data_IF_290237241740
#
_entry.id   IF_290237241740
#
_cell.length_a   1.000
_cell.length_b   1.000
_cell.length_c   1.000
_cell.angle_alpha   90.00
_cell.angle_beta   90.00
_cell.angle_gamma   90.00
#
_symmetry.space_group_name_H-M   'P 1'
#
loop_
_entity.id
_entity.type
_entity.pdbx_description
1 polymer ?
#
# COMPACT_ATOMS: atom_id res chain seq x y z
N UNK A 1 2.70 -7.27 -6.91
CA UNK A 1 1.14 -6.59 -6.39
C UNK A 1 1.20 -5.38 -7.13
N UNK A 2 -0.11 -4.97 -7.64
CA UNK A 2 -0.42 -3.70 -8.31
C UNK A 2 -0.97 -3.21 -6.71
N UNK A 3 -0.55 -1.63 -7.02
CA UNK A 3 -0.99 -0.74 -6.05
C UNK A 3 -2.48 -0.52 -5.34
N UNK A 4 -3.44 -0.70 -7.36
CA UNK A 4 -4.57 -1.18 -6.97
C UNK A 4 -5.31 -2.14 -5.85
N UNK A 5 -4.70 -3.25 -6.00
CA UNK A 5 -5.09 -4.26 -4.96
C UNK A 5 -4.82 -4.14 -3.89
N UNK A 6 -3.52 -3.49 -3.95
CA UNK A 6 -3.28 -3.65 -1.89
C UNK A 6 -4.60 -2.48 -1.62
N UNK A 7 -4.91 -1.52 -2.29
CA UNK A 7 -5.84 -0.29 -1.61
C UNK A 7 -6.79 -1.06 -1.40
N UNK A 8 -6.93 -2.08 -2.22
CA UNK A 8 -8.60 -2.58 -2.41
C UNK A 8 -8.32 -3.98 -1.11
N UNK A 9 -7.80 -4.50 -0.85
CA UNK A 9 -7.47 -5.04 0.50
C UNK A 9 -7.67 -4.12 1.69
N UNK A 10 -7.10 -2.79 1.99
CA UNK A 10 -7.25 -2.66 3.18
C UNK A 10 -8.29 -1.95 2.93
N UNK A 11 -8.86 -1.21 1.91
CA UNK A 11 -10.38 -0.50 2.10
C UNK A 11 -11.32 -1.96 2.38
N UNK A 12 -11.44 -3.10 2.18
CA UNK A 12 -12.37 -4.22 2.55
C UNK A 12 -12.18 -4.48 3.85
N UNK A 13 -10.41 -4.42 4.63
CA UNK A 13 -10.47 -4.82 5.70
C UNK A 13 -10.87 -4.04 6.73
N UNK A 14 -10.54 -2.86 6.48
CA UNK A 14 -11.39 -1.60 6.72
C UNK A 14 -13.30 -1.63 7.19
N UNK A 15 -13.59 -2.11 5.79
CA UNK A 15 -15.40 -2.04 6.10
C UNK A 15 -15.77 -3.08 6.88
N UNK A 16 -14.77 -4.33 6.97
CA UNK A 16 -15.03 -5.22 7.67
C UNK A 16 -14.89 -5.32 9.53
N UNK A 17 -14.04 -4.62 9.76
CA UNK A 17 -14.07 -3.86 10.62
C UNK A 17 -14.96 -3.07 11.64
N UNK A 18 -15.30 -2.38 10.30
CA UNK A 18 -16.70 -1.12 10.71
C UNK A 18 -18.24 -1.61 10.66
N UNK A 19 -18.88 -1.55 11.31
CA UNK A 19 -20.35 -1.08 11.36
C UNK A 19 -21.15 -1.46 10.32
N UNK A 20 -21.65 -2.18 9.32
CA UNK A 20 -22.21 -2.32 7.74
C UNK A 20 -22.60 -0.52 7.61
N UNK A 21 -23.34 0.13 8.35
CA UNK A 21 -24.08 0.86 8.61
C UNK A 21 -22.93 2.46 8.17
N UNK A 22 -21.74 2.11 8.31
CA UNK A 22 -20.66 3.54 8.15
C UNK A 22 -20.20 3.26 6.82
N UNK A 23 -20.69 4.11 6.24
CA UNK A 23 -20.14 4.43 5.06
C UNK A 23 -18.48 5.06 4.57
N UNK A 24 -18.03 4.09 3.86
CA UNK A 24 -16.55 3.85 3.55
C UNK A 24 -16.34 4.34 2.51
N UNK A 25 -15.40 5.87 1.97
CA UNK A 25 -15.16 6.39 1.05
C UNK A 25 -14.12 6.86 0.90
N UNK A 26 -13.65 7.22 -0.46
CA UNK A 26 -11.98 8.01 -0.75
C UNK A 26 -12.76 9.30 -0.50
N UNK A 27 -11.13 9.94 0.28
CA UNK A 27 -11.98 11.61 0.43
C UNK A 27 -11.67 12.47 -0.32
N UNK A 28 -11.25 12.33 -1.93
CA UNK A 28 -11.35 13.07 -3.07
C UNK A 28 -13.15 12.51 -3.57
N UNK A 29 -13.84 11.91 -3.36
CA UNK A 29 -15.34 11.71 -2.83
C UNK A 29 -16.07 12.38 -2.55
N UNK A 30 -15.60 12.75 -1.26
CA UNK A 30 -16.54 13.46 -0.07
C UNK A 30 -17.54 14.68 -0.79
N UNK A 31 -18.57 14.70 -0.72
CA UNK A 31 -18.94 15.99 -1.10
C UNK A 31 -20.08 16.18 0.04
N UNK A 32 -19.13 16.59 1.13
CA UNK A 32 -19.99 17.05 2.30
C UNK A 32 -21.01 16.25 3.17
N UNK A 33 -21.11 14.78 2.65
CA UNK A 33 -21.46 13.66 3.05
C UNK A 33 -21.70 13.55 4.48
N UNK A 34 -23.09 13.55 5.29
CA UNK A 34 -23.19 13.42 6.87
C UNK A 34 -22.56 12.37 7.55
N UNK A 35 -21.77 12.53 8.70
CA UNK A 35 -21.73 11.49 9.41
C UNK A 35 -23.40 10.40 9.81
N UNK A 36 -22.67 8.98 9.97
CA UNK A 36 -21.13 8.64 10.53
C UNK A 36 -20.88 7.80 8.90
N UNK A 37 -19.50 8.40 9.09
CA UNK A 37 -18.65 8.04 7.87
C UNK A 37 -16.87 7.90 8.17
N UNK A 38 -16.53 6.86 7.26
CA UNK A 38 -15.13 6.88 7.44
C UNK A 38 -14.30 6.83 5.87
N UNK A 39 -13.59 8.29 5.85
CA UNK A 39 -12.61 8.64 4.62
C UNK A 39 -11.24 7.94 4.94
N UNK A 40 -10.86 7.73 3.59
CA UNK A 40 -9.80 7.28 3.10
C UNK A 40 -8.82 8.06 2.29
N UNK A 41 -7.49 7.94 2.64
CA UNK A 41 -7.05 8.60 1.72
C UNK A 41 -5.69 7.83 1.49
N UNK A 42 -5.27 8.36 0.78
CA UNK A 42 -3.41 7.45 0.47
C UNK A 42 -2.57 8.43 -0.21
N UNK A 43 -1.41 8.10 -0.24
CA UNK A 43 -0.05 8.57 -1.12
C UNK A 43 0.79 7.02 -1.34
N UNK A 44 1.45 7.15 -1.98
CA UNK A 44 2.12 6.11 -2.99
C UNK A 44 3.28 6.86 -3.02
N UNK A 45 5.00 6.31 -2.08
CA UNK A 45 6.53 7.23 -2.80
C UNK A 45 6.83 5.76 -2.78
N UNK A 46 7.64 5.72 -3.98
CA UNK A 46 8.86 5.16 -4.67
C UNK A 46 9.78 4.84 -3.68
N UNK A 47 10.56 4.45 -2.74
CA UNK A 47 11.27 4.18 -2.56
C UNK A 47 12.70 3.87 -2.62
N UNK A 48 13.80 4.04 -2.89
CA UNK A 48 15.36 3.75 -3.19
C UNK A 48 16.29 3.30 -2.08
N UNK A 49 15.98 1.95 -1.89
CA UNK A 49 16.62 1.40 -0.49
C UNK A 49 18.38 2.00 -0.94
N UNK A 50 19.31 2.57 -0.17
CA UNK A 50 20.85 2.21 -0.76
C UNK A 50 21.22 0.94 -0.82
N UNK A 51 21.66 0.52 -1.70
CA UNK A 51 22.11 -0.85 -1.87
C UNK A 51 21.49 -1.81 -2.29
N UNK A 52 20.53 -1.92 -2.47
CA UNK A 52 19.83 -2.49 -3.30
C UNK A 52 19.64 -2.78 -4.36
N UNK A 53 20.32 -4.09 -5.03
CA UNK A 53 19.96 -4.42 -6.76
C UNK A 53 18.46 -4.49 -6.63
N UNK A 54 18.05 -3.50 -7.68
CA UNK A 54 16.38 -3.66 -8.29
C UNK A 54 15.88 -4.84 -8.82
N UNK A 55 17.57 -5.76 -9.29
CA UNK A 55 17.20 -7.27 -9.86
C UNK A 55 16.83 -8.31 -8.67
N UNK A 56 15.88 -8.82 -8.90
CA UNK A 56 15.49 -10.17 -7.99
C UNK A 56 15.90 -11.57 -8.45
N UNK A 57 15.58 -11.31 -10.12
CA UNK A 57 15.99 -12.84 -10.51
C UNK A 57 15.77 -12.73 -11.86
N UNK A 58 16.63 -13.82 -12.71
CA UNK A 58 16.48 -13.90 -14.02
C UNK A 58 15.18 -14.56 -14.30
N UNK A 59 13.94 -14.80 -15.13
CA UNK A 59 13.35 -15.42 -15.94
C UNK A 59 14.19 -16.02 -16.83
N UNK A 60 13.60 -17.68 -16.61
CA UNK A 60 14.19 -18.56 -17.72
C UNK A 60 12.87 -19.31 -18.78
N UNK A 61 13.23 -19.09 -19.89
CA UNK A 61 12.02 -20.42 -20.17
C UNK A 61 12.40 -21.33 -20.15
N UNK A 62 11.22 -22.67 -19.50
CA UNK A 62 11.36 -23.56 -18.97
C UNK A 62 10.95 -24.78 -19.93
N UNK A 63 11.51 -24.45 -21.58
CA UNK A 63 11.65 -25.60 -22.53
C UNK A 63 13.03 -25.68 -23.00
N UNK A 64 13.86 -24.36 -22.90
CA UNK A 64 15.48 -24.21 -23.79
C UNK A 64 16.25 -23.57 -22.32
N UNK A 65 15.50 -23.02 -20.77
CA UNK A 65 16.31 -23.05 -19.68
C UNK A 65 17.03 -22.02 -19.96
N UNK A 66 16.95 -20.96 -21.40
CA UNK A 66 17.89 -19.77 -21.42
C UNK A 66 17.25 -18.53 -20.41
N UNK A 67 18.13 -17.71 -20.33
CA UNK A 67 17.30 -16.53 -20.01
C UNK A 67 16.65 -15.50 -20.77
N UNK A 68 15.17 -15.08 -20.74
CA UNK A 68 14.39 -14.89 -21.60
C UNK A 68 14.23 -13.47 -21.10
N UNK A 69 14.06 -13.10 -19.40
CA UNK A 69 14.29 -11.84 -19.29
C UNK A 69 14.86 -11.47 -18.13
N UNK A 70 14.29 -10.95 -17.26
CA UNK A 70 14.38 -10.40 -15.41
C UNK A 70 13.30 -9.54 -14.64
N UNK A 71 13.35 -10.08 -13.63
CA UNK A 71 12.68 -9.53 -12.70
C UNK A 71 13.23 -8.38 -11.70
N UNK A 72 12.35 -6.81 -11.98
CA UNK A 72 13.13 -6.01 -11.23
C UNK A 72 11.79 -6.08 -10.09
N UNK A 73 12.10 -5.64 -8.51
CA UNK A 73 11.71 -4.99 -7.45
C UNK A 73 11.66 -3.67 -7.61
N UNK A 74 10.65 -2.78 -7.06
CA UNK A 74 10.18 -1.37 -6.94
C UNK A 74 9.66 -1.68 -5.48
N UNK A 75 10.10 -1.01 -4.45
CA UNK A 75 10.15 -0.90 -2.75
C UNK A 75 9.41 0.87 -3.24
N UNK A 76 8.09 0.24 -2.38
CA UNK A 76 7.42 1.65 -2.09
C UNK A 76 7.09 1.82 -0.77
N UNK A 77 6.52 2.94 -0.41
CA UNK A 77 6.28 3.10 1.12
C UNK A 77 4.54 3.50 0.62
N UNK A 78 3.77 3.13 1.48
CA UNK A 78 2.50 3.52 1.02
C UNK A 78 2.26 3.97 2.60
N UNK A 79 1.56 4.99 2.67
CA UNK A 79 0.84 5.77 3.58
C UNK A 79 -0.70 5.68 3.36
N UNK A 80 -1.98 5.34 4.46
CA UNK A 80 -2.79 5.50 4.39
C UNK A 80 -3.50 6.29 5.49
N UNK A 81 -4.15 7.26 5.14
CA UNK A 81 -4.75 8.17 6.21
C UNK A 81 -6.36 7.81 6.51
N UNK A 82 -6.90 7.27 7.34
CA UNK A 82 -8.26 6.74 7.76
C UNK A 82 -8.73 7.84 8.46
N UNK A 83 -9.67 8.23 8.31
CA UNK A 83 -10.81 10.03 9.08
C UNK A 83 -12.24 8.83 9.68
N UNK A 84 -12.38 8.92 10.30
CA UNK A 84 -13.75 8.59 11.04
C UNK A 84 -14.52 10.02 11.89
N UNK A 85 -15.43 10.08 11.07
CA UNK A 85 -16.79 11.21 11.30
C UNK A 85 -18.08 10.57 12.28
N UNK A 86 -18.34 11.22 13.49
CA UNK A 86 -19.46 10.88 13.65
C UNK A 86 -20.10 11.75 14.87
N UNK A 87 -21.21 11.87 14.78
CA UNK A 87 -21.97 12.55 16.14
C UNK A 87 -21.69 12.55 17.47
N UNK A 88 -21.16 11.48 17.62
CA UNK A 88 -20.72 11.33 19.15
C UNK A 88 -19.04 11.24 19.22
N UNK A 89 -18.45 11.71 20.23
CA UNK A 89 -17.16 11.49 20.09
C UNK A 89 -16.79 10.05 20.50
N UNK A 90 -17.60 9.57 21.57
CA UNK A 90 -16.82 8.02 22.36
C UNK A 90 -17.17 7.06 20.93
N UNK A 91 -18.31 7.38 20.24
CA UNK A 91 -18.42 6.67 18.97
C UNK A 91 -17.25 6.59 18.22
N UNK A 92 -16.67 7.63 17.52
CA UNK A 92 -15.45 8.05 16.93
C UNK A 92 -14.37 7.33 17.34
N UNK A 93 -14.53 7.33 18.78
CA UNK A 93 -12.73 6.42 19.19
C UNK A 93 -12.96 5.20 19.70
N UNK A 94 -14.63 4.48 19.01
CA UNK A 94 -14.42 2.86 19.15
C UNK A 94 -14.29 2.94 18.11
N UNK A 95 -14.77 3.41 17.03
CA UNK A 95 -14.45 2.77 15.52
C UNK A 95 -13.05 3.16 14.88
N UNK A 96 -12.36 4.00 15.61
CA UNK A 96 -10.97 4.50 15.06
C UNK A 96 -10.03 3.01 15.73
N UNK A 97 -10.65 2.48 17.16
CA UNK A 97 -9.92 1.55 17.57
C UNK A 97 -10.27 -0.12 16.95
N UNK A 98 -11.48 0.06 16.33
CA UNK A 98 -11.96 -1.35 15.80
C UNK A 98 -10.85 -1.54 14.20
N UNK A 99 -10.74 -0.26 13.44
CA UNK A 99 -10.01 -0.30 12.67
C UNK A 99 -8.05 -0.07 13.07
N UNK A 100 -7.99 0.03 14.14
CA UNK A 100 -6.64 -0.06 14.23
C UNK A 100 -6.34 -1.57 15.09
N UNK A 101 -6.84 -2.29 15.36
CA UNK A 101 -7.35 -3.32 15.97
C UNK A 101 -7.58 -4.38 14.90
N UNK A 102 -7.80 -4.19 13.27
CA UNK A 102 -7.92 -5.55 12.53
C UNK A 102 -6.56 -5.06 11.38
N UNK A 103 -5.74 -3.90 11.95
CA UNK A 103 -4.48 -3.45 11.18
C UNK A 103 -3.11 -3.93 12.32
N UNK A 104 -2.99 -3.85 13.54
CA UNK A 104 -2.19 -4.36 14.66
C UNK A 104 -1.26 -5.57 14.26
N UNK A 105 -2.48 -6.85 13.55
CA UNK A 105 -1.88 -8.38 13.86
C UNK A 105 -0.64 -8.16 12.53
N UNK A 106 -0.58 -7.20 11.60
CA UNK A 106 0.28 -7.27 10.27
C UNK A 106 1.23 -6.41 10.77
N UNK A 107 1.19 -5.40 11.80
CA UNK A 107 2.63 -5.26 12.64
C UNK A 107 3.15 -6.60 13.33
N UNK A 108 3.01 -7.67 13.71
CA UNK A 108 3.74 -8.62 13.58
C UNK A 108 4.04 -9.61 12.38
N UNK A 109 3.11 -9.62 11.46
CA UNK A 109 3.44 -10.44 10.73
C UNK A 109 2.78 -9.86 9.71
N UNK A 110 3.56 -9.17 8.71
CA UNK A 110 3.21 -8.73 7.51
C UNK A 110 2.81 -9.23 5.90
N UNK A 111 2.86 -10.66 6.39
CA UNK A 111 2.85 -11.90 5.46
C UNK A 111 1.23 -11.97 5.78
N UNK A 112 0.68 -11.99 6.98
CA UNK A 112 -0.58 -12.17 6.99
C UNK A 112 -1.52 -11.72 6.18
N UNK A 113 -1.18 -10.00 6.02
CA UNK A 113 -2.11 -9.11 4.10
C UNK A 113 -1.31 -10.07 3.62
N UNK A 114 -0.61 -9.95 2.83
CA UNK A 114 0.45 -10.12 1.85
C UNK A 114 1.40 -10.08 1.71
N UNK A 115 2.47 -11.58 0.69
CA UNK A 115 3.82 -11.96 0.69
C UNK A 115 4.79 -10.67 0.60
N UNK A 116 4.09 -9.98 -0.28
CA UNK A 116 5.12 -8.88 -0.82
C UNK A 116 4.88 -7.46 -0.19
N UNK A 117 4.09 -7.63 1.25
CA UNK A 117 4.31 -6.05 2.26
C UNK A 117 5.35 -6.43 3.32
N UNK A 118 5.57 -5.46 4.03
CA UNK A 118 6.56 -5.49 5.21
C UNK A 118 6.26 -4.65 6.23
N UNK A 119 7.11 -3.96 6.91
CA UNK A 119 7.58 -2.98 8.04
C UNK A 119 5.69 -2.39 7.83
N UNK A 120 4.92 -2.91 8.16
CA UNK A 120 3.57 -2.06 9.13
C UNK A 120 3.81 -1.59 10.11
N UNK A 121 3.58 -0.05 10.07
CA UNK A 121 2.98 0.64 11.09
C UNK A 121 1.61 1.30 11.23
N UNK A 122 0.99 1.31 12.33
CA UNK A 122 -0.03 1.45 12.99
C UNK A 122 -0.28 2.77 14.12
N UNK A 123 -0.38 3.86 13.23
CA UNK A 123 -0.71 5.24 14.03
C UNK A 123 -1.73 5.23 15.13
N UNK A 124 -1.12 5.71 16.24
CA UNK A 124 -2.36 5.72 17.67
C UNK A 124 -2.93 6.85 16.89
N UNK A 125 -4.95 6.56 17.42
CA UNK A 125 -5.98 7.48 16.61
C UNK A 125 -5.94 8.51 17.33
N UNK A 126 -5.91 9.69 16.67
CA UNK A 126 -6.05 11.56 17.71
C UNK A 126 -6.91 11.73 16.83
N UNK A 127 -7.77 12.61 17.42
CA UNK A 127 -8.68 13.78 17.68
C UNK A 127 -8.33 14.26 16.71
N UNK A 128 -8.98 15.22 15.42
CA UNK A 128 -8.91 16.19 14.51
C UNK A 128 -10.37 17.03 13.91
N UNK A 129 -10.85 17.19 15.23
CA UNK A 129 -12.25 17.94 15.77
C UNK A 129 -11.46 19.13 16.50
N UNK A 130 -11.81 20.47 15.51
CA UNK A 130 -11.42 21.58 16.56
C UNK A 130 -12.06 21.75 17.83
N UNK A 131 -11.82 21.47 18.99
CA UNK A 131 -12.09 21.57 20.37
C UNK A 131 -12.67 23.02 20.92
N UNK A 132 -12.48 24.00 20.21
CA UNK A 132 -13.21 25.71 20.03
C UNK A 132 -14.67 25.41 20.02
N UNK A 133 -15.22 25.03 18.73
CA UNK A 133 -16.34 25.00 18.22
C UNK A 133 -17.28 23.88 18.60
N UNK A 134 -18.64 24.20 19.22
CA UNK A 134 -18.94 22.55 19.14
C UNK A 134 -18.81 22.65 17.60
N UNK A 135 -18.84 21.25 17.25
CA UNK A 135 -18.46 20.47 15.95
C UNK A 135 -19.92 19.87 15.51
N UNK A 136 -20.32 20.25 14.77
CA UNK A 136 -21.35 19.72 13.77
C UNK A 136 -21.03 18.30 13.87
N UNK A 137 -19.87 17.50 14.18
CA UNK A 137 -19.75 16.26 13.98
C UNK A 137 -18.06 16.34 15.05
N UNK A 138 -18.04 15.00 15.41
CA UNK A 138 -16.53 14.91 15.72
C UNK A 138 -15.98 14.07 14.83
N UNK A 139 -14.37 14.44 14.37
CA UNK A 139 -13.66 13.93 13.29
C UNK A 139 -12.64 12.76 14.48
N UNK A 140 -12.32 12.21 13.85
CA UNK A 140 -10.29 11.25 14.43
C UNK A 140 -10.12 10.47 13.21
N UNK A 141 -8.80 10.29 13.43
CA UNK A 141 -7.87 9.91 12.63
C UNK A 141 -7.01 9.09 13.01
N UNK A 142 -6.45 8.01 12.41
CA UNK A 142 -5.14 6.98 12.39
C UNK A 142 -4.76 7.27 10.95
N UNK A 143 -3.31 6.52 10.85
CA UNK A 143 -2.31 6.54 9.57
C UNK A 143 -1.71 5.29 9.63
N UNK A 144 -1.87 4.50 8.72
CA UNK A 144 -1.33 3.16 8.06
C UNK A 144 -0.28 3.23 7.15
N UNK A 145 0.91 2.62 7.64
CA UNK A 145 2.14 2.89 7.21
C UNK A 145 2.58 1.29 6.44
N UNK A 146 3.02 1.23 5.71
CA UNK A 146 3.71 -0.43 5.01
C UNK A 146 4.57 -0.25 3.67
N UNK A 147 5.42 -0.77 3.89
CA UNK A 147 6.55 -1.36 2.32
C UNK A 147 5.39 -2.23 1.70
N UNK A 148 6.09 -2.08 0.79
CA UNK A 148 5.43 -3.13 -0.66
C UNK A 148 6.52 -2.91 -1.72
N UNK A 149 6.88 -4.76 -2.41
CA UNK A 149 7.08 -3.99 -3.29
C UNK A 149 6.42 -4.48 -4.84
N UNK A 150 6.37 -4.12 -5.50
CA UNK A 150 5.90 -4.36 -7.12
C UNK A 150 7.10 -5.00 -7.86
N UNK A 151 6.91 -6.19 -8.19
CA UNK A 151 7.20 -6.83 -9.59
C UNK A 151 6.82 -6.60 -10.82
N UNK A 152 7.75 -6.48 -11.52
CA UNK A 152 7.93 -5.62 -13.14
C UNK A 152 8.98 -6.38 -13.73
N UNK A 153 8.23 -7.81 -14.38
CA UNK A 153 9.08 -8.52 -15.47
C UNK A 153 9.32 -7.54 -16.71
N UNK A 154 10.70 -7.85 -17.11
CA UNK A 154 11.36 -7.36 -18.02
C UNK A 154 11.94 -8.19 -19.04
N UNK A 155 11.23 -8.56 -20.11
CA UNK A 155 11.62 -9.40 -21.69
C UNK A 155 12.93 -8.90 -21.76
N UNK A 156 14.08 -9.43 -22.11
CA UNK A 156 15.47 -9.43 -22.79
C UNK A 156 14.62 -9.21 -24.00
N UNK A 157 15.16 -7.67 -24.51
CA UNK A 157 15.01 -7.65 -25.54
C UNK A 157 16.10 -8.71 -26.14
N UNK A 158 15.66 -9.45 -27.45
CA UNK A 158 16.24 -9.94 -28.13
C UNK A 158 17.49 -9.45 -28.55
N UNK A 159 18.59 -9.95 -27.54
CA UNK A 159 19.60 -9.18 -28.32
C UNK A 159 20.10 -9.81 -29.38
N UNK A 160 19.44 -9.72 -30.81
CA UNK A 160 19.79 -9.85 -32.06
C UNK A 160 21.97 -9.56 -31.96
N UNK A 161 22.20 -11.27 -31.85
CA UNK A 161 23.78 -11.34 -31.86
C UNK A 161 23.87 -10.12 -32.93
N UNK A 162 24.73 -8.92 -32.45
CA UNK A 162 25.44 -7.82 -33.22
C UNK A 162 26.53 -9.12 -32.86
N UNK A 163 27.05 -9.39 -34.07
CA UNK A 163 28.27 -10.25 -35.03
C UNK A 163 29.48 -9.15 -33.89
N UNK A 164 29.98 -9.67 -33.01
CA UNK A 164 31.34 -9.07 -32.54
C UNK A 164 32.29 -10.06 -33.72
N UNK A 165 32.25 -10.39 -34.55
CA UNK A 165 33.59 -10.65 -35.04
C UNK A 165 34.92 -9.91 -34.74
N UNK A 166 35.71 -9.85 -33.44
CA UNK A 166 36.89 -9.56 -33.72
C UNK A 166 37.41 -9.79 -34.72
N UNK A 167 38.33 -9.18 -35.27
CA UNK A 167 38.97 -9.42 -36.19
C UNK A 167 40.18 -9.46 -35.62
N UNK A 168 41.07 -10.77 -35.12
CA UNK A 168 42.33 -10.42 -34.62
C UNK A 168 42.75 -10.55 -35.82
N UNK A 169 43.36 -9.24 -36.01
CA UNK A 169 44.70 -9.35 -36.62
C UNK A 169 45.98 -9.99 -36.80
N UNK A 170 46.05 -10.94 -36.72
CA UNK A 170 47.65 -11.28 -36.81
C UNK A 170 48.52 -10.36 -37.00
N UNK A 171 49.36 -10.41 -35.68
CA UNK A 171 51.04 -9.74 -35.79
C UNK A 171 52.13 -10.83 -35.73
#
# INVERSE_FOLDING_TARGET
MKEQDIIFAVINDIKSALPNDIAVRTRGGDNGSSPPLCLIEWDSVRIRENGSNPFADLLYDDQTGYAVGRELHRYHLMEIDVAIRTYDESDRDLLLSDVMDAFLPYEYDSSAFHEDTTEWEVGSPSPRSNPVVEPDWYEGGLTIRFKYVSRVEQEADTLTSTDNTVAVDDL
#
